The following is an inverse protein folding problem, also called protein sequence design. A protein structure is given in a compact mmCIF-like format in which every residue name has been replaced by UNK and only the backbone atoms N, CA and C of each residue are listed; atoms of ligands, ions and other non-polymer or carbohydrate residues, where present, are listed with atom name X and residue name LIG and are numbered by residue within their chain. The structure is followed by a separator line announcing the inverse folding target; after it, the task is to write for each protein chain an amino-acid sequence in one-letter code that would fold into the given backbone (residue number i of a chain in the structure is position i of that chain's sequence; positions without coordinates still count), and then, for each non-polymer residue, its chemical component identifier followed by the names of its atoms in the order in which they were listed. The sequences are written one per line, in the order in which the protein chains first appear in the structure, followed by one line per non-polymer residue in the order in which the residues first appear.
data_IF_540444634941
#
_entry.id   IF_540444634941
#
_cell.length_a   1.000
_cell.length_b   1.000
_cell.length_c   1.000
_cell.angle_alpha   90.00
_cell.angle_beta   90.00
_cell.angle_gamma   90.00
#
_symmetry.space_group_name_H-M   'P 1'
#
loop_
_entity.id
_entity.type
_entity.pdbx_description
1 polymer ?
#
# COMPACT_ATOMS: atom_id res chain seq x y z
N UNK A 1 -16.72 -20.17 -13.32
CA UNK A 1 -16.53 -19.10 -12.48
C UNK A 1 -15.12 -19.19 -11.66
N UNK A 2 -14.42 -17.58 -12.43
CA UNK A 2 -13.16 -17.67 -11.85
C UNK A 2 -13.15 -17.42 -10.57
N UNK A 3 -12.58 -18.19 -10.16
CA UNK A 3 -11.79 -17.60 -8.27
C UNK A 3 -11.64 -16.10 -8.37
N UNK A 4 -11.86 -15.57 -7.10
CA UNK A 4 -11.12 -14.46 -6.97
C UNK A 4 -9.77 -14.65 -6.85
N UNK A 5 -9.19 -14.43 -7.78
CA UNK A 5 -7.50 -14.87 -7.44
C UNK A 5 -6.70 -13.57 -6.85
N UNK A 6 -6.54 -13.89 -5.60
CA UNK A 6 -5.95 -13.50 -4.61
C UNK A 6 -6.69 -13.08 -3.09
N UNK A 7 -6.15 -13.12 -2.26
CA UNK A 7 -6.50 -12.62 -0.71
C UNK A 7 -7.13 -11.26 -0.82
N UNK A 8 -8.51 -11.80 -0.59
CA UNK A 8 -9.30 -10.25 -0.48
C UNK A 8 -8.83 -9.24 0.59
N UNK A 9 -8.99 -7.79 -0.49
CA UNK A 9 -8.17 -6.41 0.77
C UNK A 9 -8.88 -7.28 2.00
N UNK A 10 -7.83 -6.69 2.93
CA UNK A 10 -7.97 -6.65 4.54
C UNK A 10 -8.39 -5.74 4.51
N UNK A 11 -8.82 -4.62 4.19
CA UNK A 11 -9.55 -3.01 4.12
C UNK A 11 -10.29 -2.69 2.83
N UNK A 12 -11.53 -2.31 3.09
CA UNK A 12 -12.44 -2.12 1.87
C UNK A 12 -11.53 -0.20 1.59
N UNK A 13 -11.39 0.52 2.55
CA UNK A 13 -10.91 1.96 2.13
C UNK A 13 -9.22 1.70 2.70
N UNK A 14 -8.56 2.61 1.85
CA UNK A 14 -7.44 3.01 2.21
C UNK A 14 -7.09 4.03 2.58
N UNK A 15 -6.69 4.84 3.75
CA UNK A 15 -6.26 5.85 3.90
C UNK A 15 -5.20 6.79 2.42
N UNK A 16 -5.87 7.76 2.69
CA UNK A 16 -4.94 9.00 1.07
C UNK A 16 -3.94 8.96 1.40
N UNK A 17 -2.74 8.37 0.94
CA UNK A 17 -1.17 8.48 0.98
C UNK A 17 -0.64 9.58 0.38
N UNK A 18 0.10 10.56 0.45
CA UNK A 18 0.86 11.75 -0.05
C UNK A 18 2.30 11.50 -0.69
N UNK A 19 2.53 9.87 -0.87
CA UNK A 19 3.25 8.89 -2.02
C UNK A 19 2.95 8.41 -2.04
N UNK A 20 3.19 7.49 -3.30
CA UNK A 20 2.91 6.16 -4.21
C UNK A 20 3.40 4.96 -3.11
N UNK A 21 2.90 3.85 -3.27
CA UNK A 21 2.96 2.75 -2.25
C UNK A 21 4.46 1.92 -2.49
N UNK A 22 5.04 2.25 -3.77
CA UNK A 22 6.39 1.82 -3.58
C UNK A 22 7.25 2.53 -2.97
N UNK A 23 7.10 4.10 -2.89
CA UNK A 23 7.92 5.03 -2.37
C UNK A 23 8.04 4.69 -0.46
N UNK A 24 6.81 4.64 -0.47
CA UNK A 24 7.17 4.43 0.98
C UNK A 24 7.50 2.63 1.32
N UNK A 25 6.85 1.92 0.27
CA UNK A 25 7.30 0.72 0.50
C UNK A 25 9.40 0.97 0.82
N UNK A 26 9.68 1.85 -0.56
CA UNK A 26 11.18 2.16 -0.06
C UNK A 26 11.63 2.36 0.45
N UNK A 27 10.93 3.91 1.25
CA UNK A 27 11.48 4.45 2.54
C UNK A 27 11.23 3.47 4.15
N UNK A 28 10.48 2.90 4.01
CA UNK A 28 10.00 1.68 5.13
C UNK A 28 10.54 0.89 5.13
N UNK A 29 11.46 0.30 5.98
CA UNK A 29 12.32 -0.84 5.94
C UNK A 29 11.72 -2.09 5.88
N UNK A 30 11.68 -3.24 5.65
CA UNK A 30 11.04 -4.83 5.92
C UNK A 30 11.11 -5.03 7.48
N UNK A 31 11.96 -4.23 8.60
CA UNK A 31 11.81 -4.64 9.80
C UNK A 31 10.68 -3.54 10.54
N UNK A 32 9.86 -2.63 9.98
CA UNK A 32 8.70 -1.75 10.33
C UNK A 32 7.83 -2.84 9.71
N UNK A 33 7.25 -3.20 9.21
CA UNK A 33 6.66 -3.76 8.96
C UNK A 33 6.07 -5.58 9.89
N UNK A 34 7.33 -5.64 9.62
CA UNK A 34 7.79 -6.70 10.94
C UNK A 34 7.24 -6.39 12.60
N UNK A 35 7.53 -5.31 12.73
CA UNK A 35 7.00 -4.24 14.25
C UNK A 35 5.54 -3.97 14.12
N UNK A 36 5.03 -3.64 12.93
CA UNK A 36 3.63 -3.58 12.61
C UNK A 36 2.81 -5.27 12.56
N UNK A 37 3.72 -6.16 12.59
CA UNK A 37 2.45 -7.24 12.61
C UNK A 37 2.67 -8.06 11.17
N UNK A 38 3.04 -7.24 10.04
CA UNK A 38 2.91 -7.61 9.26
C UNK A 38 4.34 -8.45 8.55
N UNK A 39 3.37 -9.60 8.00
CA UNK A 39 4.93 -11.00 7.52
C UNK A 39 4.58 -10.54 5.79
N UNK A 40 6.25 -10.63 5.62
CA UNK A 40 6.53 -10.49 4.21
C UNK A 40 6.00 -11.50 3.35
N UNK A 41 5.21 -11.71 2.36
CA UNK A 41 4.79 -12.73 1.51
C UNK A 41 5.86 -14.10 1.31
N UNK A 42 6.01 -15.30 1.05
CA UNK A 42 7.04 -15.90 0.80
C UNK A 42 7.52 -15.60 -0.78
N UNK A 43 8.46 -15.97 -1.27
CA UNK A 43 8.69 -15.42 -2.56
C UNK A 43 7.44 -16.32 -3.45
N UNK A 44 6.61 -15.91 -4.17
CA UNK A 44 6.10 -16.57 -5.02
C UNK A 44 7.01 -17.23 -6.30
N UNK A 45 6.73 -18.32 -6.71
CA UNK A 45 7.59 -19.17 -7.31
C UNK A 45 7.42 -18.45 -9.02
N UNK A 46 8.55 -18.58 -9.42
CA UNK A 46 8.27 -18.03 -10.68
C UNK A 46 7.63 -18.80 -11.60
N UNK A 47 6.82 -17.41 -12.50
CA UNK A 47 6.03 -18.24 -13.74
C UNK A 47 6.16 -18.14 -14.66
N UNK A 48 6.26 -18.99 -15.41
CA UNK A 48 6.95 -18.54 -17.09
C UNK A 48 6.16 -17.76 -17.95
N UNK A 49 4.90 -17.50 -17.79
CA UNK A 49 3.81 -16.69 -18.31
C UNK A 49 3.86 -15.26 -17.59
N UNK A 50 4.48 -14.64 -16.62
CA UNK A 50 4.72 -13.66 -16.28
C UNK A 50 5.40 -12.73 -16.84
N UNK A 51 4.05 -11.34 -17.05
CA UNK A 51 4.91 -10.11 -17.96
C UNK A 51 6.35 -9.80 -16.71
N UNK A 52 7.35 -9.70 -17.67
CA UNK A 52 8.51 -9.40 -17.32
C UNK A 52 8.57 -7.31 -16.85
N UNK A 53 6.97 -6.46 -17.60
CA UNK A 53 7.16 -5.39 -17.51
C UNK A 53 6.56 -5.13 -16.27
N UNK A 54 5.83 -5.76 -15.24
CA UNK A 54 4.97 -5.58 -14.06
C UNK A 54 6.04 -6.15 -13.03
N UNK A 55 7.02 -5.62 -12.51
CA UNK A 55 8.04 -6.08 -11.44
C UNK A 55 6.93 -5.55 -10.07
N UNK A 56 6.76 -6.54 -9.19
CA UNK A 56 6.52 -5.79 -7.74
C UNK A 56 7.52 -5.74 -6.68
N UNK A 57 7.88 -4.94 -5.60
CA UNK A 57 9.33 -5.11 -5.15
C UNK A 57 8.72 -5.75 -3.63
N UNK A 58 7.72 -5.93 -3.33
CA UNK A 58 7.23 -5.96 -2.06
C UNK A 58 7.07 -7.89 -2.60
N UNK A 59 7.07 -8.09 -3.61
CA UNK A 59 6.42 -9.92 -3.25
C UNK A 59 8.13 -10.42 -4.16
N UNK A 60 9.29 -9.66 -4.61
CA UNK A 60 10.21 -9.92 -5.61
C UNK A 60 9.79 -10.28 -6.58
N UNK A 61 8.57 -10.29 -7.43
CA UNK A 61 7.73 -11.45 -8.09
C UNK A 61 7.50 -10.56 -9.32
N UNK A 62 7.40 -11.26 -10.07
CA UNK A 62 6.66 -10.20 -11.51
C UNK A 62 5.08 -10.83 -11.96
N UNK A 63 4.33 -9.93 -12.86
CA UNK A 63 3.20 -9.74 -12.89
C UNK A 63 2.20 -8.97 -12.60
N UNK A 64 2.94 -7.80 -11.26
CA UNK A 64 1.83 -6.48 -11.21
C UNK A 64 3.07 -5.64 -10.58
N UNK A 65 2.54 -4.39 -10.88
CA UNK A 65 3.28 -3.39 -10.20
C UNK A 65 3.18 -2.88 -8.92
N UNK A 66 4.03 -2.69 -8.06
CA UNK A 66 4.34 -2.63 -6.37
C UNK A 66 3.23 -1.42 -6.18
N UNK A 67 2.72 -0.97 -6.62
CA UNK A 67 1.62 0.73 -6.72
C UNK A 67 0.20 -0.12 -6.79
N UNK A 68 0.02 -1.50 -7.55
CA UNK A 68 -1.12 -2.14 -7.84
C UNK A 68 -1.66 -3.53 -6.79
N UNK A 69 0.13 -3.48 -5.57
CA UNK A 69 0.15 -4.65 -4.79
C UNK A 69 -0.98 -4.43 -3.60
N UNK A 70 -2.10 -4.89 -3.75
CA UNK A 70 -3.32 -5.00 -2.72
C UNK A 70 -2.50 -5.18 -1.15
N UNK A 71 -1.73 -6.32 -1.05
CA UNK A 71 -1.04 -6.78 -0.10
C UNK A 71 0.15 -5.50 0.49
N UNK A 72 0.19 -4.48 -0.24
CA UNK A 72 1.33 -4.11 0.26
C UNK A 72 0.69 -2.73 0.49
N UNK A 73 -0.49 -2.42 -0.16
CA UNK A 73 -1.98 -1.23 0.26
C UNK A 73 -2.21 -1.79 1.68
N UNK A 74 -2.78 -3.04 1.93
CA UNK A 74 -3.13 -3.33 3.34
C UNK A 74 -1.58 -2.99 4.58
N UNK A 75 -0.48 -3.45 3.92
CA UNK A 75 0.16 -3.50 4.94
C UNK A 75 0.50 -2.10 5.24
N UNK A 76 0.67 -0.98 4.27
CA UNK A 76 0.95 0.06 4.76
C UNK A 76 -0.22 0.83 5.58
N UNK A 77 -1.80 0.38 4.97
CA UNK A 77 -2.63 0.91 6.08
C UNK A 77 -2.92 0.26 7.55
N UNK A 78 -2.18 -0.78 7.52
CA UNK A 78 -1.54 -1.51 8.81
C UNK A 78 -0.68 -0.78 9.73
N UNK A 79 0.43 0.08 9.24
CA UNK A 79 1.55 0.65 9.19
C UNK A 79 0.68 1.97 10.24
N UNK A 80 0.30 2.46 9.14
CA UNK A 80 -0.46 3.77 9.33
C UNK A 80 -1.56 3.49 10.76
N UNK A 81 -2.14 2.65 11.02
CA UNK A 81 -3.19 2.30 12.33
C UNK A 81 -2.29 2.07 13.29
N UNK A 82 -0.92 1.67 12.98
CA UNK A 82 0.16 1.49 14.44
C UNK A 82 0.51 2.81 14.56
N UNK A 83 0.55 3.19 13.60
CA UNK A 83 0.78 4.76 13.98
C UNK A 83 2.41 5.25 13.44
N UNK A 84 2.89 4.22 12.74
CA UNK A 84 4.34 4.08 11.94
C UNK A 84 4.40 5.16 10.88
N UNK A 85 3.21 5.00 9.78
CA UNK A 85 3.06 5.69 8.59
C UNK A 85 2.33 7.11 8.98
N UNK A 86 2.45 7.84 10.03
CA UNK A 86 1.32 8.90 10.53
C UNK A 86 2.04 10.11 9.09
N UNK A 87 2.93 10.22 8.84
CA UNK A 87 3.84 11.38 8.03
C UNK A 87 3.46 10.90 6.79
N UNK A 88 3.25 9.96 6.51
CA UNK A 88 2.69 9.61 4.61
C UNK A 88 1.29 9.57 4.78
N UNK A 89 0.17 10.01 6.23
CA UNK A 89 -0.66 10.08 5.48
C UNK A 89 -1.17 11.30 4.84
N UNK A 90 -1.83 11.59 3.89
CA UNK A 90 -2.37 12.85 2.87
C UNK A 90 -3.38 13.67 4.07
N UNK A 91 -3.10 14.08 5.12
CA UNK A 91 -3.96 15.14 5.72
C UNK A 91 -4.47 15.86 4.63
N UNK A 92 -5.79 15.30 4.38
CA UNK A 92 -6.37 16.58 3.83
C UNK A 92 -6.87 17.66 4.77
N UNK A 93 -5.59 18.46 4.61
CA UNK A 93 -5.50 20.18 4.79
C UNK A 93 -7.10 20.64 4.97
N UNK A 94 -7.50 20.47 5.61
CA UNK A 94 -8.82 21.46 6.16
C UNK A 94 -8.69 22.97 6.16
N UNK A 95 -8.18 23.22 5.22
CA UNK A 95 -8.26 24.90 4.73
C UNK A 95 -9.75 24.83 4.35
N UNK A 96 -10.80 24.87 5.22
CA UNK A 96 -12.22 25.81 5.24
C UNK A 96 -12.08 26.09 6.41
N UNK A 97 -11.60 27.69 6.35
CA UNK A 97 -12.56 28.89 6.60
C UNK A 97 -13.66 28.55 5.89
N UNK A 98 -14.93 28.29 6.21
CA UNK A 98 -16.03 28.96 6.34
C UNK A 98 -16.06 30.66 6.54
N UNK A 99 -16.26 31.23 5.49
CA UNK A 99 -16.43 32.91 5.61
C UNK A 99 -16.83 32.53 4.02
N UNK A 100 -18.20 32.21 4.08
CA UNK A 100 -19.56 33.11 4.89
C UNK A 100 -19.18 34.76 4.22
N UNK A 101 -20.15 35.01 3.15
CA UNK A 101 -21.01 36.50 3.07
C UNK A 101 -20.40 37.44 2.67
N UNK A 102 -20.69 38.08 1.08
CA UNK A 102 -21.47 39.16 1.01
C UNK A 102 -20.21 40.06 0.45
N UNK A 103 -20.00 40.47 -1.09
CA UNK A 103 -20.66 42.09 -1.20
C UNK A 103 -20.38 41.85 -2.66
#
# INVERSE_FOLDING_TARGET
PREPRGPPSTFANYTPLNKSSEAILAECNSSEFTKAGVKFPKQTPYKPNQDKSRYCRYHKSYGHLTDDCIQLKDAIEILIRNGQLREFVRRKDNSRPEAAETS
#
